data_IF_350307778639
#
_entry.id   IF_350307778639
#
_cell.length_a   1.000
_cell.length_b   1.000
_cell.length_c   1.000
_cell.angle_alpha   90.00
_cell.angle_beta   90.00
_cell.angle_gamma   90.00
#
_symmetry.space_group_name_H-M   'P 1'
#
loop_
_entity.id
_entity.type
_entity.pdbx_description
1 polymer ?
#
# COMPACT_ATOMS: atom_id res chain seq x y z
N UNK A 1 -11.42 4.26 -4.54
CA UNK A 1 -10.23 4.91 -3.67
C UNK A 1 -10.09 6.45 -3.48
N UNK A 2 -9.24 6.51 -4.50
CA UNK A 2 -8.02 8.08 -4.79
C UNK A 2 -9.68 8.96 -5.29
N UNK A 3 -10.44 8.80 -5.78
CA UNK A 3 -11.03 10.04 -6.12
C UNK A 3 -12.21 11.22 -4.87
N UNK A 4 -11.62 10.28 -4.06
CA UNK A 4 -12.39 10.99 -2.75
C UNK A 4 -11.54 11.34 -1.66
N UNK A 5 -10.38 10.54 -1.43
CA UNK A 5 -9.42 9.86 -0.41
C UNK A 5 -8.15 11.16 -0.88
N UNK A 6 -7.52 11.42 0.22
CA UNK A 6 -6.25 12.27 -0.03
C UNK A 6 -5.11 11.23 -0.38
N UNK A 7 -4.02 11.73 -0.64
CA UNK A 7 -2.73 11.07 -0.89
C UNK A 7 -1.71 12.04 -1.01
N UNK A 8 -0.29 11.44 -1.57
CA UNK A 8 0.92 12.07 -1.60
C UNK A 8 1.63 11.52 -3.37
N UNK A 9 0.90 12.41 -4.25
CA UNK A 9 0.84 11.88 -5.58
C UNK A 9 2.68 12.07 -5.94
N UNK A 10 3.03 12.64 -5.47
CA UNK A 10 4.65 13.30 -6.65
C UNK A 10 6.36 13.40 -5.22
N UNK A 11 6.96 12.65 -5.52
CA UNK A 11 8.10 12.68 -5.48
C UNK A 11 8.98 14.24 -5.48
N UNK A 12 8.37 14.96 -6.13
CA UNK A 12 8.80 16.35 -6.52
C UNK A 12 8.29 17.67 -6.36
N UNK A 13 7.57 18.13 -5.11
CA UNK A 13 6.55 18.79 -4.69
C UNK A 13 6.63 19.83 -3.81
N UNK A 14 8.00 19.64 -3.54
CA UNK A 14 8.74 21.38 -2.08
C UNK A 14 9.59 22.13 -3.15
N UNK A 15 9.87 22.88 -2.64
CA UNK A 15 11.33 23.53 -3.29
C UNK A 15 11.91 23.43 -4.22
N UNK A 16 12.14 24.07 -5.37
CA UNK A 16 12.68 23.08 -6.25
C UNK A 16 13.01 22.06 -6.98
N UNK A 17 11.50 21.50 -6.30
CA UNK A 17 11.31 19.89 -6.63
C UNK A 17 11.92 19.05 -5.45
N UNK A 18 12.02 19.46 -4.25
CA UNK A 18 12.57 18.76 -2.85
C UNK A 18 11.48 17.79 -2.82
N UNK A 19 11.21 16.73 -2.13
CA UNK A 19 10.76 16.28 -1.63
C UNK A 19 10.04 16.26 -0.37
N UNK A 20 8.84 16.37 0.01
CA UNK A 20 8.37 16.64 1.02
C UNK A 20 6.32 15.96 1.19
N UNK A 21 6.38 15.95 2.51
CA UNK A 21 4.75 15.37 2.32
C UNK A 21 3.89 16.34 2.62
N UNK A 22 3.15 15.66 1.22
CA UNK A 22 2.01 16.73 0.96
C UNK A 22 0.76 15.57 0.47
N UNK A 23 -0.33 15.81 1.06
CA UNK A 23 -1.64 15.24 1.24
C UNK A 23 -2.42 16.41 0.42
N UNK A 24 -3.19 15.84 -1.15
CA UNK A 24 -3.87 16.21 -1.58
C UNK A 24 -4.89 15.25 -2.43
N UNK A 25 -6.03 15.81 -2.94
CA UNK A 25 -6.75 15.68 -3.42
C UNK A 25 -6.46 15.84 -5.33
N UNK A 26 -7.44 15.13 -5.96
CA UNK A 26 -7.07 15.07 -7.40
C UNK A 26 -7.81 14.40 -8.35
N UNK A 27 -8.06 14.67 -9.68
CA UNK A 27 -8.88 14.00 -10.64
C UNK A 27 -8.23 12.46 -11.25
N UNK A 28 -7.74 11.88 -10.32
CA UNK A 28 -7.00 10.13 -10.27
C UNK A 28 -7.79 9.21 -9.57
N UNK A 29 -7.96 8.26 -9.93
CA UNK A 29 -8.96 6.43 -9.24
C UNK A 29 -7.36 5.94 -9.16
N UNK A 30 -7.41 5.24 -8.34
CA UNK A 30 -6.65 4.16 -7.66
C UNK A 30 -7.54 3.04 -8.22
N UNK A 31 -6.42 1.62 -8.89
CA UNK A 31 -7.03 0.63 -8.99
C UNK A 31 -7.33 -0.66 -7.68
N UNK A 32 -8.49 -1.27 -7.76
CA UNK A 32 -8.40 -2.33 -6.57
C UNK A 32 -7.60 -3.49 -7.12
N UNK A 33 -6.40 -3.30 -7.15
CA UNK A 33 -5.71 -4.40 -7.69
C UNK A 33 -4.81 -5.30 -6.21
N UNK A 34 -5.43 -6.15 -6.37
CA UNK A 34 -5.01 -7.18 -4.78
C UNK A 34 -3.86 -7.73 -5.07
N UNK A 35 -2.47 -7.90 -4.13
CA UNK A 35 -1.69 -9.03 -4.15
C UNK A 35 -1.74 -9.87 -3.16
N UNK A 36 -1.89 -9.90 -2.04
CA UNK A 36 -2.92 -11.13 -1.08
C UNK A 36 -4.00 -10.84 -1.16
N UNK A 37 -4.82 -11.84 -0.96
CA UNK A 37 -6.31 -12.17 -0.35
C UNK A 37 -6.50 -13.06 0.57
N UNK A 38 -7.21 -12.54 1.82
CA UNK A 38 -7.32 -13.55 2.61
C UNK A 38 -8.93 -13.53 2.76
N UNK A 39 -9.48 -14.17 3.85
CA UNK A 39 -10.91 -14.58 3.91
C UNK A 39 -11.00 -14.94 5.27
N UNK A 40 -12.09 -14.08 6.18
CA UNK A 40 -12.97 -14.64 7.17
C UNK A 40 -14.13 -14.62 7.10
N UNK A 41 -14.65 -15.29 8.35
CA UNK A 41 -16.24 -15.13 8.57
C UNK A 41 -16.63 -14.79 10.34
N UNK A 42 -17.71 -14.21 10.23
CA UNK A 42 -17.96 -13.00 11.31
C UNK A 42 -19.65 -13.20 11.01
N UNK A 43 -20.55 -13.58 11.83
CA UNK A 43 -21.60 -13.11 12.40
C UNK A 43 -22.54 -14.40 11.08
N UNK A 44 -21.60 -15.28 10.88
CA UNK A 44 -22.32 -16.07 9.63
C UNK A 44 -21.90 -15.36 8.61
N UNK A 45 -21.31 -14.37 8.38
CA UNK A 45 -20.95 -14.24 6.43
C UNK A 45 -19.56 -13.83 6.24
N UNK A 46 -18.89 -14.68 5.57
CA UNK A 46 -18.08 -14.70 5.03
C UNK A 46 -17.72 -13.07 4.42
N UNK A 47 -16.61 -12.80 4.71
CA UNK A 47 -15.43 -11.43 4.17
C UNK A 47 -14.37 -11.86 4.01
N UNK A 48 -13.87 -10.73 2.12
CA UNK A 48 -12.31 -10.92 1.82
C UNK A 48 -11.42 -9.81 1.86
N UNK A 49 -10.11 -9.73 2.83
CA UNK A 49 -9.40 -8.76 2.50
C UNK A 49 -8.41 -9.14 2.12
N UNK A 50 -8.22 -7.72 1.06
CA UNK A 50 -7.46 -7.44 -0.28
C UNK A 50 -6.30 -6.54 0.00
N UNK A 51 -4.76 -6.86 0.03
CA UNK A 51 -3.93 -5.84 0.04
C UNK A 51 -4.09 -5.13 -1.55
N UNK A 52 -4.26 -3.81 -1.98
CA UNK A 52 -4.19 -3.34 -2.73
C UNK A 52 -2.77 -2.98 -3.65
N UNK A 53 -2.04 -3.30 -3.76
CA UNK A 53 -0.72 -3.49 -4.16
C UNK A 53 -0.93 -2.20 -5.36
N UNK A 54 -1.03 -3.52 -6.62
CA UNK A 54 -1.13 -2.75 -7.80
C UNK A 54 0.29 -3.19 -8.50
N UNK A 55 0.28 -4.04 -8.70
CA UNK A 55 1.41 -4.78 -10.13
C UNK A 55 1.03 -3.97 -11.17
N UNK A 56 1.80 -3.96 -12.07
CA UNK A 56 1.69 -3.03 -13.93
C UNK A 56 1.98 -4.36 -14.47
N UNK A 57 1.30 -4.02 -15.92
CA UNK A 57 2.20 -5.13 -16.86
C UNK A 57 3.08 -4.78 -17.39
N UNK A 58 4.04 -4.80 -17.23
CA UNK A 58 5.85 -4.18 -17.74
C UNK A 58 6.61 -5.26 -18.09
N UNK A 59 6.55 -5.88 -19.03
CA UNK A 59 7.50 -6.97 -19.77
C UNK A 59 8.14 -6.65 -20.96
N UNK A 60 8.99 -7.42 -21.26
CA UNK A 60 9.65 -6.86 -22.78
C UNK A 60 9.04 -6.96 -23.83
N UNK A 61 8.37 -6.46 -23.99
CA UNK A 61 7.64 -5.51 -25.52
C UNK A 61 6.40 -4.94 -25.38
N UNK A 62 5.70 -4.80 -23.99
CA UNK A 62 4.65 -4.35 -23.90
C UNK A 62 4.82 -3.93 -22.04
N UNK A 63 4.17 -2.41 -22.32
CA UNK A 63 4.11 -1.69 -21.31
C UNK A 63 2.99 -0.83 -21.14
N UNK A 64 2.50 -0.93 -19.74
CA UNK A 64 1.24 -0.32 -19.46
C UNK A 64 1.18 0.99 -18.90
N UNK A 65 2.64 1.10 -18.08
CA UNK A 65 3.00 2.47 -17.48
C UNK A 65 3.27 3.61 -17.94
N UNK A 66 2.84 4.68 -17.53
CA UNK A 66 3.05 5.94 -18.30
C UNK A 66 3.24 6.96 -16.66
N UNK A 67 3.94 8.54 -17.26
CA UNK A 67 3.77 9.16 -16.56
C UNK A 67 2.44 10.25 -16.38
N UNK A 68 1.61 10.38 -15.74
CA UNK A 68 0.39 11.41 -15.83
C UNK A 68 1.09 12.59 -16.74
N UNK A 69 2.10 13.17 -16.68
CA UNK A 69 2.89 14.14 -17.51
C UNK A 69 3.14 13.91 -19.14
N UNK A 70 2.88 12.46 -19.33
CA UNK A 70 3.56 12.75 -20.35
C UNK A 70 2.29 11.56 -21.21
N UNK A 71 0.46 11.63 -21.06
CA UNK A 71 -0.58 11.45 -21.25
C UNK A 71 -0.84 12.63 -22.17
N UNK A 72 -1.65 12.27 -23.22
CA UNK A 72 -2.38 13.12 -23.93
C UNK A 72 -3.75 12.79 -23.13
N UNK A 73 -3.91 14.42 -22.47
CA UNK A 73 -5.52 13.98 -21.46
C UNK A 73 -6.40 14.78 -22.40
N UNK A 74 -7.60 14.57 -22.43
CA UNK A 74 -9.21 14.98 -22.64
C UNK A 74 -8.88 16.27 -22.34
N UNK A 75 -9.38 17.30 -23.88
CA UNK A 75 -9.73 18.67 -23.01
C UNK A 75 -10.55 19.42 -22.44
N UNK A 76 -11.64 18.25 -22.85
CA UNK A 76 -12.61 18.42 -22.06
C UNK A 76 -12.89 17.83 -20.31
N UNK A 77 -12.38 17.03 -20.39
CA UNK A 77 -12.54 16.18 -18.86
C UNK A 77 -11.30 16.94 -18.23
N UNK A 78 -10.07 17.41 -18.51
CA UNK A 78 -8.43 18.23 -17.75
C UNK A 78 -8.78 19.69 -18.69
N UNK A 79 -9.48 20.61 -18.81
CA UNK A 79 -9.09 21.91 -18.85
C UNK A 79 -8.21 22.71 -18.65
N UNK A 80 -7.59 22.21 -17.46
CA UNK A 80 -6.58 22.46 -16.84
C UNK A 80 -5.29 21.04 -16.97
N UNK A 81 -5.06 20.81 -18.15
CA UNK A 81 -4.30 19.67 -17.94
C UNK A 81 -2.74 20.01 -17.47
N UNK A 82 -1.61 21.13 -18.08
CA UNK A 82 -1.34 21.91 -17.57
C UNK A 82 -0.99 21.80 -16.06
N UNK A 83 -1.65 22.41 -15.43
CA UNK A 83 -1.98 22.39 -14.01
C UNK A 83 -1.34 20.51 -13.59
N UNK A 84 -2.49 19.62 -14.07
CA UNK A 84 -2.68 18.27 -13.61
C UNK A 84 -1.45 17.41 -13.40
N UNK A 85 -0.95 18.00 -15.15
CA UNK A 85 0.56 17.52 -15.51
C UNK A 85 1.71 17.91 -14.58
N UNK A 86 1.56 19.15 -13.87
CA UNK A 86 2.70 20.14 -13.05
C UNK A 86 3.42 18.55 -12.35
N UNK A 87 4.99 18.07 -12.39
CA UNK A 87 5.52 17.67 -11.81
C UNK A 87 5.13 17.51 -10.14
N UNK A 88 4.77 18.70 -9.91
CA UNK A 88 4.53 19.34 -8.26
C UNK A 88 2.86 18.88 -7.37
N UNK A 89 2.35 18.64 -8.79
CA UNK A 89 0.59 17.32 -8.55
C UNK A 89 0.99 15.95 -9.27
N UNK A 90 0.25 15.96 -10.20
CA UNK A 90 0.47 14.44 -10.29
C UNK A 90 1.34 14.43 -11.64
N UNK A 91 1.57 15.13 -12.15
CA UNK A 91 2.60 15.17 -13.32
C UNK A 91 3.72 14.03 -12.90
N UNK A 92 4.01 13.33 -11.83
CA UNK A 92 5.45 12.50 -11.31
C UNK A 92 4.32 11.04 -11.39
N UNK A 93 3.07 11.25 -11.07
CA UNK A 93 2.01 9.91 -10.76
C UNK A 93 2.82 8.82 -11.78
N UNK A 94 2.45 7.58 -11.53
CA UNK A 94 2.51 6.68 -12.93
C UNK A 94 0.99 5.83 -12.55
N UNK A 95 0.74 5.76 -13.80
CA UNK A 95 -0.49 5.60 -14.07
C UNK A 95 -0.48 4.65 -15.43
N UNK A 96 -1.50 3.55 -15.81
CA UNK A 96 -1.88 2.94 -16.29
C UNK A 96 -2.16 3.45 -18.02
N UNK A 97 -2.06 3.21 -18.88
CA UNK A 97 -2.60 3.43 -20.51
C UNK A 97 -3.63 2.70 -21.14
N UNK A 98 -4.00 1.01 -20.35
CA UNK A 98 -4.38 0.47 -20.57
C UNK A 98 -5.74 0.73 -20.64
N UNK A 99 -6.27 1.62 -20.20
CA UNK A 99 -7.86 2.07 -19.50
C UNK A 99 -7.63 3.38 -19.23
N UNK A 100 -8.91 3.94 -19.52
CA UNK A 100 -8.79 5.64 -19.26
C UNK A 100 -9.42 6.48 -20.47
N UNK A 101 -9.38 5.65 -21.64
CA UNK A 101 -9.97 6.61 -23.01
C UNK A 101 -11.50 5.83 -22.96
N UNK A 102 -12.39 6.39 -23.03
CA UNK A 102 -13.92 5.94 -22.45
C UNK A 102 -14.45 5.87 -23.60
N UNK A 103 -14.06 6.52 -25.15
CA UNK A 103 -14.83 7.22 -26.13
C UNK A 103 -14.06 6.30 -27.32
N UNK A 104 -12.93 6.08 -26.89
CA UNK A 104 -11.84 5.29 -27.94
C UNK A 104 -11.42 6.19 -29.04
N UNK A 105 -11.20 7.24 -28.65
CA UNK A 105 -10.53 8.57 -29.83
C UNK A 105 -9.00 8.95 -29.62
N UNK A 106 -8.52 7.98 -28.05
CA UNK A 106 -6.79 8.02 -28.31
C UNK A 106 -6.37 8.65 -27.52
N UNK A 107 -7.08 9.43 -26.75
CA UNK A 107 -6.70 10.85 -25.22
C UNK A 107 -7.46 9.76 -23.99
N UNK A 108 -6.86 10.42 -22.92
CA UNK A 108 -7.10 10.24 -21.57
C UNK A 108 -8.11 10.60 -21.02
N UNK A 109 -9.23 10.58 -20.88
CA UNK A 109 -10.98 11.01 -20.03
C UNK A 109 -10.67 10.74 -18.80
N UNK A 110 -9.96 9.95 -18.00
CA UNK A 110 -9.61 9.43 -17.08
C UNK A 110 -8.31 9.02 -16.37
N UNK A 111 -7.63 9.46 -15.33
CA UNK A 111 -6.64 8.97 -15.01
C UNK A 111 -6.69 7.81 -13.93
N UNK A 112 -6.20 6.59 -14.38
CA UNK A 112 -5.69 5.13 -12.80
C UNK A 112 -4.64 5.28 -12.91
N UNK A 113 -4.42 5.59 -11.68
CA UNK A 113 -3.07 5.04 -11.07
C UNK A 113 -3.07 3.53 -10.36
N UNK A 114 -2.22 3.02 -10.48
CA UNK A 114 -1.44 1.59 -10.03
C UNK A 114 -1.94 1.56 -8.04
N UNK A 115 -2.58 0.50 -7.57
CA UNK A 115 -3.07 0.58 -6.19
C UNK A 115 -3.98 1.51 -6.18
N UNK A 116 -4.79 0.75 -4.97
CA UNK A 116 -5.15 2.10 -3.93
C UNK A 116 -4.92 2.48 -3.17
N UNK A 117 -3.54 2.50 -2.99
CA UNK A 117 -2.95 2.74 -1.56
C UNK A 117 -3.62 2.66 -0.34
N UNK A 118 -3.99 1.45 -0.14
CA UNK A 118 -5.36 1.06 1.04
C UNK A 118 -5.45 -0.59 0.95
N UNK A 119 -5.83 -0.97 1.81
CA UNK A 119 -6.35 -2.38 2.15
C UNK A 119 -8.02 -2.12 2.14
N UNK A 120 -8.61 -3.57 1.82
CA UNK A 120 -10.36 -3.41 1.35
C UNK A 120 -10.42 -4.40 1.98
N UNK A 121 -11.79 -4.33 2.60
CA UNK A 121 -12.94 -5.60 3.28
C UNK A 121 -13.77 -5.70 1.76
N UNK A 122 -14.52 -6.51 1.42
CA UNK A 122 -15.54 -7.04 0.94
C UNK A 122 -16.53 -8.17 1.32
N UNK A 123 -17.59 -8.12 0.48
CA UNK A 123 -18.42 -9.24 0.97
C UNK A 123 -17.91 -10.55 0.23
N UNK A 124 -18.37 -11.69 0.29
CA UNK A 124 -18.13 -12.54 -0.37
C UNK A 124 -19.18 -12.42 -2.35
N UNK A 125 -19.96 -11.72 -2.21
CA UNK A 125 -20.80 -11.06 -3.70
C UNK A 125 -19.65 -9.88 -4.29
N UNK A 126 -18.41 -9.67 -3.73
CA UNK A 126 -17.48 -9.26 -4.26
C UNK A 126 -17.86 -7.37 -4.25
N UNK A 127 -19.38 -6.95 -3.17
CA UNK A 127 -19.41 -6.11 -3.16
C UNK A 127 -17.98 -5.23 -2.19
N UNK A 128 -18.01 -3.85 -1.98
CA UNK A 128 -17.21 -3.07 -1.02
C UNK A 128 -17.56 -2.93 -0.22
N UNK A 129 -17.20 -3.25 1.43
CA UNK A 129 -17.69 -3.27 2.26
C UNK A 129 -17.06 -2.31 2.95
N UNK A 130 -15.62 -2.18 2.79
CA UNK A 130 -15.04 -0.58 3.75
C UNK A 130 -13.71 -0.74 2.76
N UNK A 131 -13.21 0.28 2.89
CA UNK A 131 -11.88 0.73 2.41
C UNK A 131 -10.94 1.60 3.39
N UNK A 132 -9.28 1.02 3.63
CA UNK A 132 -9.05 2.32 4.64
C UNK A 132 -8.52 3.65 3.99
N UNK A 133 -8.87 4.17 2.59
CA UNK A 133 -8.54 4.71 2.07
C UNK A 133 -7.21 5.80 2.09
N UNK A 134 -6.92 7.03 2.79
CA UNK A 134 -5.65 7.54 3.22
C UNK A 134 -4.98 6.65 4.35
N UNK A 135 -5.85 6.03 5.39
CA UNK A 135 -5.35 5.74 6.00
C UNK A 135 -4.04 5.75 6.55
N UNK A 136 -3.43 4.06 5.81
CA UNK A 136 -2.36 3.59 5.84
C UNK A 136 -0.82 5.12 5.06
N UNK A 137 -1.36 5.61 4.51
CA UNK A 137 -0.23 6.87 4.38
C UNK A 137 -0.57 8.01 5.50
N UNK A 138 -1.72 7.86 5.72
CA UNK A 138 -1.40 9.14 7.06
C UNK A 138 -0.94 8.68 7.96
N UNK A 139 -0.82 7.57 8.66
CA UNK A 139 -0.35 6.10 9.71
C UNK A 139 1.52 6.69 9.95
N UNK A 140 1.53 5.89 8.45
CA UNK A 140 3.29 6.12 7.82
C UNK A 140 3.52 7.53 8.07
N UNK A 141 3.29 8.78 7.65
CA UNK A 141 3.19 10.28 7.67
C UNK A 141 3.33 10.69 9.45
N UNK A 142 2.30 9.88 9.83
CA UNK A 142 2.70 10.37 11.99
C UNK A 142 3.93 9.91 12.45
N UNK A 143 4.11 8.82 11.98
CA UNK A 143 5.06 7.87 12.40
C UNK A 143 6.46 7.58 12.33
N UNK A 144 6.23 7.89 10.87
CA UNK A 144 7.74 7.92 10.00
C UNK A 144 8.08 8.93 9.43
N UNK A 145 7.86 10.30 9.70
CA UNK A 145 7.76 11.61 8.93
C UNK A 145 9.40 11.81 7.60
N UNK A 146 10.31 10.77 8.38
CA UNK A 146 11.85 11.25 7.62
C UNK A 146 11.86 10.47 6.61
N UNK A 147 11.14 9.38 6.58
CA UNK A 147 10.85 7.77 5.55
C UNK A 147 9.58 7.25 5.34
N UNK A 148 8.44 8.49 5.52
CA UNK A 148 7.38 8.52 4.94
C UNK A 148 7.45 8.14 3.31
N UNK A 149 6.50 6.55 2.85
CA UNK A 149 6.85 6.41 1.66
C UNK A 149 8.29 6.23 0.82
N UNK A 150 9.33 5.67 2.04
CA UNK A 150 10.41 5.32 1.53
C UNK A 150 10.72 4.40 0.41
N UNK A 151 11.60 3.97 -0.43
CA UNK A 151 11.48 2.61 -1.34
C UNK A 151 12.43 1.98 -0.31
N UNK A 152 12.26 0.20 -1.01
CA UNK A 152 13.28 -0.81 -0.98
C UNK A 152 14.67 -0.61 -0.55
N UNK A 153 15.07 0.31 -1.65
CA UNK A 153 16.48 0.58 -2.64
C UNK A 153 16.96 1.83 -1.84
N UNK A 154 16.34 2.55 -1.11
CA UNK A 154 16.71 3.83 -0.57
C UNK A 154 15.29 4.11 1.12
N UNK A 155 16.30 4.68 1.83
CA UNK A 155 15.88 5.42 2.99
C UNK A 155 15.44 6.42 3.28
N UNK A 156 15.19 7.29 2.32
CA UNK A 156 15.04 8.57 2.22
C UNK A 156 13.36 9.05 2.10
N UNK A 157 12.93 9.91 2.85
CA UNK A 157 11.62 10.48 2.13
C UNK A 157 11.62 10.11 1.30
N UNK A 158 9.74 9.62 1.11
CA UNK A 158 8.91 10.03 -0.48
C UNK A 158 9.82 9.69 -1.45
N UNK A 159 9.85 8.35 -1.65
CA UNK A 159 10.56 7.36 -2.53
C UNK A 159 9.54 6.68 -3.10
N UNK A 160 8.42 6.59 -3.13
CA UNK A 160 7.26 6.09 -3.63
C UNK A 160 5.94 6.93 -3.69
N UNK A 161 5.70 7.72 -3.17
CA UNK A 161 4.60 8.99 -3.76
C UNK A 161 4.28 8.90 -5.33
N UNK A 162 5.06 9.03 -5.95
CA UNK A 162 4.82 9.16 -7.13
C UNK A 162 4.65 7.92 -8.16
N UNK A 163 4.42 6.82 -7.37
CA UNK A 163 4.26 5.42 -7.57
C UNK A 163 2.72 4.99 -7.06
N UNK A 164 2.89 4.10 -6.35
CA UNK A 164 2.38 3.41 -5.14
C UNK A 164 1.83 4.00 -4.03
N UNK A 165 2.68 4.75 -3.57
CA UNK A 165 2.62 5.03 -2.14
C UNK A 165 3.21 3.75 -0.63
N UNK A 166 2.43 3.97 -0.08
CA UNK A 166 2.82 2.64 0.81
C UNK A 166 2.69 1.39 0.43
N UNK A 167 1.96 1.16 -0.58
CA UNK A 167 1.89 -0.23 -1.16
C UNK A 167 1.78 -1.51 0.34
N UNK A 168 0.37 -1.27 0.63
CA UNK A 168 -0.54 -2.69 1.22
C UNK A 168 0.16 -4.13 0.29
N UNK A 169 0.77 -5.16 0.79
CA UNK A 169 1.59 -6.28 -0.47
C UNK A 169 0.47 -7.66 0.51
N UNK A 170 1.29 -7.90 1.23
CA UNK A 170 0.92 -8.95 2.35
C UNK A 170 -0.28 -8.97 3.39
N UNK A 171 -1.40 -9.46 3.36
CA UNK A 171 -2.36 -10.29 4.77
C UNK A 171 -2.25 -11.27 4.98
N UNK A 172 -2.81 -11.17 6.49
CA UNK A 172 -3.34 -11.97 7.27
C UNK A 172 -4.22 -11.52 7.63
N UNK A 173 -5.07 -13.03 7.80
CA UNK A 173 -6.09 -12.36 9.45
C UNK A 173 -5.94 -13.33 10.37
N UNK A 174 -6.70 -13.26 11.38
CA UNK A 174 -6.90 -14.47 12.61
C UNK A 174 -7.75 -13.90 13.12
N UNK A 175 -8.71 -14.98 14.17
CA UNK A 175 -9.27 -14.59 15.02
C UNK A 175 -8.57 -14.93 16.68
N UNK A 176 -9.00 -14.01 17.19
CA UNK A 176 -7.89 -13.89 18.62
C UNK A 176 -8.98 -13.34 19.53
N UNK A 177 -9.07 -14.36 20.70
CA UNK A 177 -10.00 -14.12 21.56
C UNK A 177 -11.54 -13.59 21.44
N UNK A 178 -12.15 -14.34 20.17
CA UNK A 178 -13.42 -14.25 19.66
C UNK A 178 -13.45 -12.38 18.56
N UNK A 179 -12.58 -12.23 18.47
CA UNK A 179 -11.86 -11.30 17.54
C UNK A 179 -11.39 -11.11 16.63
N UNK A 180 -11.34 -10.54 15.76
CA UNK A 180 -10.95 -10.44 14.14
C UNK A 180 -10.15 -9.57 14.09
N UNK A 181 -8.62 -9.79 13.36
CA UNK A 181 -7.73 -8.64 12.83
C UNK A 181 -7.17 -8.82 12.01
N UNK A 182 -6.64 -8.18 10.94
CA UNK A 182 -6.52 -7.81 10.06
C UNK A 182 -4.81 -7.48 9.97
N UNK A 183 -3.90 -8.08 9.82
CA UNK A 183 -2.38 -7.89 9.48
C UNK A 183 -1.87 -7.59 8.21
N UNK A 184 -1.90 -6.32 7.67
CA UNK A 184 -1.26 -5.57 6.18
C UNK A 184 -0.11 -5.66 6.17
N UNK A 185 0.85 -6.11 5.49
CA UNK A 185 2.42 -5.49 5.07
C UNK A 185 2.46 -4.64 4.22
N UNK A 186 3.35 -3.56 4.53
CA UNK A 186 3.49 -2.33 3.60
C UNK A 186 4.98 -2.68 3.01
N UNK A 187 5.07 -2.95 1.51
CA UNK A 187 6.10 -3.86 1.13
C UNK A 187 7.43 -2.62 0.79
N UNK A 188 6.98 -1.37 0.56
CA UNK A 188 7.91 -0.50 0.30
C UNK A 188 8.66 0.07 1.72
N UNK A 189 7.93 1.34 2.24
CA UNK A 189 8.16 1.11 3.36
C UNK A 189 8.51 0.45 4.79
N UNK A 190 7.91 -0.83 4.00
CA UNK A 190 8.01 -1.67 5.45
C UNK A 190 7.35 -1.76 7.02
N UNK A 191 7.09 -2.74 7.29
CA UNK A 191 6.31 -2.64 8.68
C UNK A 191 4.79 -3.26 8.52
N UNK A 192 4.06 -3.79 9.35
CA UNK A 192 2.60 -3.93 9.69
C UNK A 192 1.78 -3.49 10.31
N UNK A 193 0.70 -2.86 9.44
CA UNK A 193 -0.75 -2.62 10.20
C UNK A 193 -1.68 -3.29 10.50
N UNK A 194 -1.95 -3.01 11.73
CA UNK A 194 -2.91 -3.68 12.60
C UNK A 194 -3.80 -3.22 12.95
N UNK A 195 -4.99 -3.93 11.95
CA UNK A 195 -6.37 -3.47 11.92
C UNK A 195 -7.56 -4.58 13.02
N UNK A 196 -8.46 -3.97 13.94
CA UNK A 196 -9.46 -4.97 14.14
C UNK A 196 -10.70 -4.82 13.38
N UNK A 197 -10.90 -5.92 13.03
CA UNK A 197 -11.91 -6.29 11.85
C UNK A 197 -13.41 -6.56 12.35
N UNK A 198 -13.17 -6.83 13.36
CA UNK A 198 -14.70 -8.01 13.81
C UNK A 198 -15.80 -7.01 13.45
N UNK A 199 -15.43 -5.50 13.25
CA UNK A 199 -16.86 -5.05 12.31
C UNK A 199 -16.40 -4.58 11.06
N UNK A 200 -16.91 -5.85 10.00
CA UNK A 200 -16.25 -5.75 8.61
C UNK A 200 -16.33 -3.89 8.09
N UNK A 201 -17.29 -3.27 8.58
CA UNK A 201 -17.84 -2.19 7.96
C UNK A 201 -17.40 -1.27 9.04
N UNK A 202 -16.61 -0.84 9.76
CA UNK A 202 -16.00 -0.17 10.89
C UNK A 202 -14.75 -0.57 11.44
N UNK A 203 -13.58 -1.14 10.87
CA UNK A 203 -11.81 -1.27 10.91
C UNK A 203 -11.69 -0.19 11.87
N UNK A 204 -10.93 -0.95 13.25
CA UNK A 204 -10.21 0.07 14.13
C UNK A 204 -8.98 0.02 13.86
N UNK A 205 -7.72 1.21 13.61
CA UNK A 205 -6.65 0.90 13.77
C UNK A 205 -6.31 0.35 15.14
N UNK A 206 -5.10 -0.04 15.34
CA UNK A 206 -4.62 -0.68 16.82
C UNK A 206 -3.29 -0.40 16.81
N UNK A 207 -2.24 -0.63 15.49
CA UNK A 207 -1.41 -0.41 15.58
C UNK A 207 -0.15 -0.30 14.51
N UNK A 208 1.13 0.14 13.88
CA UNK A 208 1.95 0.13 12.89
C UNK A 208 3.53 -0.62 13.79
N UNK A 209 3.59 -1.35 13.53
CA UNK A 209 5.03 -2.14 14.11
C UNK A 209 5.89 -2.12 12.72
N UNK A 210 6.99 -1.16 12.70
CA UNK A 210 8.12 -1.03 12.06
C UNK A 210 9.65 -1.64 12.48
N UNK A 211 9.98 -2.58 12.05
CA UNK A 211 11.46 -3.43 12.46
C UNK A 211 12.66 -2.81 11.23
N UNK A 212 12.22 -1.81 10.22
CA UNK A 212 13.53 -1.78 9.79
C UNK A 212 14.09 -0.80 10.26
N UNK A 213 15.42 -1.53 9.99
CA UNK A 213 16.64 -0.14 10.73
C UNK A 213 17.10 1.14 9.26
N UNK A 214 16.38 2.00 9.29
CA UNK A 214 16.36 3.22 8.52
C UNK A 214 17.78 3.97 8.29
N UNK A 215 18.88 3.18 9.55
CA UNK A 215 20.52 3.95 9.45
C UNK A 215 21.39 2.94 8.58
N UNK A 216 20.86 1.95 7.98
CA UNK A 216 21.60 0.85 7.28
C UNK A 216 20.87 1.53 5.98
N UNK A 217 21.93 1.62 5.12
CA UNK A 217 22.01 1.72 3.63
C UNK A 217 21.36 0.46 2.97
N UNK A 218 20.16 -0.15 2.24
CA UNK A 218 19.67 -0.86 1.61
C UNK A 218 20.80 -1.15 0.89
N UNK A 219 21.19 -2.53 0.73
CA UNK A 219 22.22 -3.22 -0.18
C UNK A 219 21.21 -3.09 -1.70
N UNK A 220 21.60 -2.44 -2.94
CA UNK A 220 20.99 -2.38 -3.85
C UNK A 220 21.97 -3.36 -4.48
N UNK A 221 21.40 -4.47 -4.44
CA UNK A 221 21.71 -5.78 -4.72
C UNK A 221 20.59 -6.98 -5.25
N UNK A 222 20.25 -6.70 -6.19
CA UNK A 222 19.13 -8.15 -6.45
C UNK A 222 19.80 -9.19 -6.49
N UNK A 223 20.68 -9.95 -5.66
CA UNK A 223 21.48 -11.00 -6.22
C UNK A 223 21.92 -11.36 -4.25
N UNK A 224 20.71 -11.85 -3.62
CA UNK A 224 20.36 -13.01 -3.04
C UNK A 224 21.59 -12.76 -1.44
N UNK A 225 22.51 -11.97 -1.17
CA UNK A 225 22.53 -11.43 -0.20
C UNK A 225 21.89 -10.81 0.78
N UNK A 226 21.57 -11.58 2.39
CA UNK A 226 21.23 -11.25 3.29
C UNK A 226 21.46 -9.31 3.30
N UNK A 227 20.90 -8.71 3.20
CA UNK A 227 21.03 -7.52 3.92
C UNK A 227 21.00 -7.00 5.11
N UNK A 228 22.29 -6.32 5.97
CA UNK A 228 22.21 -5.96 6.67
C UNK A 228 21.09 -4.66 6.89
N UNK A 229 19.94 -4.41 7.40
CA UNK A 229 18.95 -3.61 7.82
C UNK A 229 17.91 -3.94 8.28
N UNK A 230 17.57 -5.35 8.54
CA UNK A 230 16.58 -5.90 8.97
C UNK A 230 15.12 -6.00 8.15
N UNK A 231 14.53 -6.51 7.81
CA UNK A 231 13.13 -6.52 7.51
C UNK A 231 12.75 -5.58 6.22
N UNK A 232 13.00 -5.84 5.37
CA UNK A 232 12.79 -5.26 3.94
C UNK A 232 11.62 -5.63 3.19
N UNK A 233 10.75 -5.53 2.73
CA UNK A 233 9.51 -5.69 2.24
C UNK A 233 8.59 -7.14 2.34
N UNK A 234 8.12 -6.83 3.77
CA UNK A 234 6.74 -7.79 3.96
C UNK A 234 6.15 -8.15 2.44
N UNK A 235 6.20 -9.36 2.71
CA UNK A 235 5.22 -10.40 1.26
C UNK A 235 4.67 -11.48 1.56
N UNK A 236 5.18 -12.44 2.25
CA UNK A 236 4.69 -13.58 2.96
C UNK A 236 4.05 -13.29 4.00
N UNK A 237 2.92 -13.35 4.71
CA UNK A 237 2.76 -13.45 5.77
C UNK A 237 1.51 -14.49 6.56
N UNK A 238 2.16 -15.27 7.57
CA UNK A 238 1.01 -16.41 8.25
C UNK A 238 1.07 -16.20 9.95
N UNK A 239 -0.40 -16.07 10.41
CA UNK A 239 -0.76 -15.95 11.82
C UNK A 239 -0.62 -17.73 12.08
N UNK A 240 -0.13 -17.63 13.15
CA UNK A 240 -0.16 -19.38 13.54
C UNK A 240 -0.67 -19.14 15.14
N UNK A 241 -1.92 -19.94 15.24
CA UNK A 241 -2.53 -19.80 16.77
C UNK A 241 -1.68 -20.27 17.67
N UNK A 242 -1.91 -20.23 19.33
CA UNK A 242 -0.80 -20.58 20.21
C UNK A 242 -1.17 -21.97 20.25
N UNK A 243 -2.61 -22.67 20.36
CA UNK A 243 -2.43 -24.08 19.98
C UNK A 243 -1.25 -24.84 18.53
N UNK A 244 -1.11 -24.15 17.83
CA UNK A 244 -0.37 -24.88 16.73
C UNK A 244 0.93 -24.21 16.67
N UNK A 245 1.18 -23.21 17.83
CA UNK A 245 2.64 -23.22 17.92
C UNK A 245 3.71 -23.72 18.64
N UNK A 246 4.38 -23.85 18.51
CA UNK A 246 6.12 -24.60 19.19
C UNK A 246 6.49 -24.21 20.64
N UNK A 247 5.77 -22.47 20.51
CA UNK A 247 6.14 -22.09 22.00
C UNK A 247 4.96 -21.81 23.08
N UNK A 248 3.86 -22.44 22.35
CA UNK A 248 2.93 -22.05 22.95
C UNK A 248 1.99 -20.82 23.02
N UNK A 249 2.50 -19.82 22.35
CA UNK A 249 2.04 -18.42 22.09
C UNK A 249 1.48 -18.02 20.67
N UNK A 250 0.55 -17.28 20.76
CA UNK A 250 0.41 -16.84 19.19
C UNK A 250 1.44 -16.07 18.32
N UNK A 251 1.57 -16.95 17.31
CA UNK A 251 2.84 -15.97 16.09
C UNK A 251 2.16 -15.12 15.14
N UNK A 252 3.00 -14.58 14.20
CA UNK A 252 3.25 -13.53 13.21
C UNK A 252 4.34 -13.95 12.55
N UNK A 253 4.17 -14.80 11.60
CA UNK A 253 5.50 -15.05 10.69
C UNK A 253 5.20 -14.30 9.54
N UNK A 254 6.31 -13.55 9.52
CA UNK A 254 6.59 -12.64 7.84
C UNK A 254 7.88 -12.90 6.94
N UNK A 255 7.46 -13.39 5.71
CA UNK A 255 8.67 -13.77 5.07
C UNK A 255 9.15 -11.65 4.20
N UNK A 256 10.06 -10.80 4.63
CA UNK A 256 10.98 -10.26 3.89
C UNK A 256 11.50 -10.71 2.39
N UNK A 257 11.14 -10.04 1.84
CA UNK A 257 11.77 -10.45 0.47
C UNK A 257 13.05 -10.29 0.23
N UNK A 258 13.30 -8.69 0.56
CA UNK A 258 14.06 -7.82 0.05
C UNK A 258 15.50 -7.80 0.68
N UNK A 259 15.23 -8.04 2.13
CA UNK A 259 16.09 -8.78 2.90
C UNK A 259 16.28 -9.81 3.05
N UNK A 260 15.65 -10.71 2.61
CA UNK A 260 15.91 -12.15 2.93
C UNK A 260 15.58 -12.66 4.29
N UNK A 261 14.94 -11.88 4.62
CA UNK A 261 14.83 -12.27 6.41
C UNK A 261 13.12 -12.84 6.20
N UNK A 262 13.03 -13.63 7.46
CA UNK A 262 11.80 -14.37 7.76
C UNK A 262 11.94 -14.27 9.54
N UNK A 263 10.36 -12.99 9.87
CA UNK A 263 10.62 -12.09 11.53
C UNK A 263 9.42 -13.04 12.23
N UNK A 264 9.46 -13.29 13.21
CA UNK A 264 8.27 -14.25 13.81
C UNK A 264 8.27 -12.88 14.76
N UNK A 265 6.97 -12.26 15.26
CA UNK A 265 6.38 -11.59 16.42
C UNK A 265 5.93 -12.30 17.29
N UNK A 266 5.48 -12.57 17.96
CA UNK A 266 5.03 -12.71 19.27
C UNK A 266 3.46 -11.92 19.12
N UNK A 267 2.42 -12.26 19.07
CA UNK A 267 1.13 -11.83 19.07
C UNK A 267 0.92 -11.63 20.91
N UNK A 268 0.36 -10.21 21.12
CA UNK A 268 0.01 -10.07 22.76
C UNK A 268 -1.44 -9.09 22.59
N UNK A 269 -1.83 -9.60 23.26
CA UNK A 269 -3.40 -8.27 23.23
C UNK A 269 -2.24 -7.07 24.25
N UNK A 270 -2.86 -5.94 23.48
CA UNK A 270 -2.63 -4.65 24.46
C UNK A 270 -2.89 -5.17 26.24
N UNK A 271 -2.31 -5.01 27.41
CA UNK A 271 -2.85 -4.33 28.49
C UNK A 271 -3.21 -3.08 28.57
N UNK A 272 -4.93 -3.01 28.45
CA UNK A 272 -5.28 -1.79 28.32
C UNK A 272 -4.76 -0.94 29.48
N UNK A 273 -4.65 0.46 29.20
CA UNK A 273 -4.53 1.37 30.01
C UNK A 273 -5.84 2.08 30.54
#
# INVERSE_FOLDING_TARGET
>A
SLAVNQFDPSDRDGPMGSKVIKFVTGPVRGLYMPDTIASYSVGGQTYLVTANEGDSRDYGGFSEEERVKDLTLDATAYPNAAAVQADGWLGRLKCTTATGDTDNDGDIDQIYCYGARSFSIWSSAGQLVWDSGDQLEQIVAATLPNNFNANNDSNGLDGRSDDKGPEPEAVAVAEIDGRWYAFIGLERVSGIVVYDITSPSAPVFQQYINTRDFNVTPASNGAGNPVDGLDIGPEGMRYVSAADSPTGEPLLIVGNEVSGSTTIFKVTKALGN
#
